data_IF_169170827544
#
_entry.id   IF_169170827544
#
_cell.length_a   1.000
_cell.length_b   1.000
_cell.length_c   1.000
_cell.angle_alpha   90.00
_cell.angle_beta   90.00
_cell.angle_gamma   90.00
#
_symmetry.space_group_name_H-M   'P 1'
#
loop_
_entity.id
_entity.type
_entity.pdbx_description
1 polymer ?
#
# COMPACT_ATOMS: atom_id res chain seq x y z
N UNK A 1 -35.23 64.99 -19.46
CA UNK A 1 -36.90 64.76 -18.70
C UNK A 1 -36.47 62.79 -18.20
N UNK A 2 -36.35 63.22 -16.98
CA UNK A 2 -36.91 62.05 -15.76
C UNK A 2 -35.78 60.95 -15.56
N UNK A 3 -35.37 61.43 -14.55
CA UNK A 3 -35.62 60.29 -13.25
C UNK A 3 -35.28 58.53 -13.16
N UNK A 4 -33.93 58.63 -12.59
CA UNK A 4 -34.21 57.65 -11.46
C UNK A 4 -32.39 57.35 -10.92
N UNK A 5 -31.75 57.58 -9.66
CA UNK A 5 -32.36 57.69 -8.34
C UNK A 5 -32.14 56.39 -7.59
N UNK A 6 -31.23 56.45 -6.67
CA UNK A 6 -31.29 55.87 -5.86
C UNK A 6 -31.42 54.09 -5.68
N UNK A 7 -30.33 53.15 -5.45
CA UNK A 7 -30.23 52.62 -4.14
C UNK A 7 -29.54 51.82 -3.86
N UNK A 8 -28.49 52.14 -3.28
CA UNK A 8 -27.15 51.80 -3.02
C UNK A 8 -26.96 51.90 -1.70
N UNK A 9 -26.56 51.30 -0.64
CA UNK A 9 -26.34 50.94 0.55
C UNK A 9 -28.02 50.28 1.29
N UNK A 10 -27.65 49.10 1.66
CA UNK A 10 -26.49 48.45 2.68
C UNK A 10 -26.43 47.48 2.60
N UNK A 11 -24.96 46.66 2.06
CA UNK A 11 -24.64 45.40 1.93
C UNK A 11 -23.37 45.05 2.57
N UNK A 12 -22.82 46.50 2.87
CA UNK A 12 -21.47 46.38 3.51
C UNK A 12 -20.90 46.47 5.27
N UNK A 13 -22.35 46.35 5.89
CA UNK A 13 -22.14 46.34 7.25
C UNK A 13 -22.38 45.08 7.87
N UNK A 14 -22.75 43.97 6.86
CA UNK A 14 -23.21 42.63 7.54
C UNK A 14 -22.00 42.29 7.48
N UNK A 15 -20.88 42.64 6.55
CA UNK A 15 -19.70 41.38 6.88
C UNK A 15 -18.76 41.48 7.47
N UNK A 16 -18.26 42.96 7.73
CA UNK A 16 -17.87 43.43 8.97
C UNK A 16 -17.82 42.86 9.92
N UNK A 17 -19.43 42.16 10.57
CA UNK A 17 -19.57 41.50 11.35
C UNK A 17 -19.68 40.02 11.81
N UNK A 18 -19.04 39.89 10.92
CA UNK A 18 -18.93 38.56 11.23
C UNK A 18 -17.60 37.69 10.85
N UNK A 19 -16.87 39.10 10.75
CA UNK A 19 -14.96 38.65 10.86
C UNK A 19 -14.98 39.01 12.47
N UNK A 20 -15.25 39.97 12.82
CA UNK A 20 -15.12 40.21 14.40
C UNK A 20 -15.75 39.24 15.56
N UNK A 21 -16.82 37.99 15.22
CA UNK A 21 -17.05 37.19 16.28
C UNK A 21 -16.12 35.71 15.85
N UNK A 22 -15.38 35.81 14.62
CA UNK A 22 -14.79 34.65 14.14
C UNK A 22 -13.39 34.02 14.98
N UNK A 23 -12.99 35.80 15.79
CA UNK A 23 -11.42 35.28 16.62
C UNK A 23 -12.01 35.87 18.24
N UNK A 24 -13.22 35.86 18.61
CA UNK A 24 -13.76 35.93 20.08
C UNK A 24 -14.18 34.36 20.85
N UNK A 25 -14.55 33.73 19.78
CA UNK A 25 -14.69 32.25 20.05
C UNK A 25 -13.40 31.09 20.25
N UNK A 26 -12.36 31.69 20.37
CA UNK A 26 -11.18 30.79 20.21
C UNK A 26 -10.90 30.13 21.42
N UNK A 27 -10.28 30.84 22.85
CA UNK A 27 -10.19 30.07 23.77
C UNK A 27 -11.20 29.09 24.69
N UNK A 28 -12.16 29.22 24.80
CA UNK A 28 -13.22 28.15 25.07
C UNK A 28 -13.41 27.03 24.56
N UNK A 29 -13.91 27.53 23.58
CA UNK A 29 -14.02 26.10 22.03
C UNK A 29 -12.79 25.30 22.54
N UNK A 30 -11.81 26.02 22.39
CA UNK A 30 -10.22 25.19 21.90
C UNK A 30 -10.04 24.41 23.78
N UNK A 31 -10.27 25.10 25.00
CA UNK A 31 -10.00 24.36 25.93
C UNK A 31 -10.89 23.49 26.11
N UNK A 32 -12.20 23.56 25.64
CA UNK A 32 -13.12 22.10 25.53
C UNK A 32 -12.97 21.55 24.64
N UNK A 33 -11.94 21.65 23.67
CA UNK A 33 -11.65 20.59 22.76
C UNK A 33 -10.88 19.68 22.93
N UNK A 34 -9.86 20.56 23.91
CA UNK A 34 -8.42 20.27 24.73
C UNK A 34 -8.69 18.90 25.63
N UNK A 35 -9.91 19.23 26.88
CA UNK A 35 -10.41 18.97 28.21
C UNK A 35 -10.91 17.42 27.09
N UNK A 36 -11.57 17.53 26.45
CA UNK A 36 -12.09 16.29 25.63
C UNK A 36 -11.41 14.98 24.64
N UNK A 37 -9.77 15.75 24.57
CA UNK A 37 -8.65 15.06 24.07
C UNK A 37 -8.23 14.18 25.06
N UNK A 38 -7.98 14.91 26.04
CA UNK A 38 -7.15 14.94 27.39
C UNK A 38 -7.56 13.30 27.90
N UNK A 39 -9.35 13.85 27.89
CA UNK A 39 -10.39 12.93 28.72
C UNK A 39 -10.08 11.53 27.58
N UNK A 40 -10.51 11.65 26.70
CA UNK A 40 -10.07 10.69 25.14
C UNK A 40 -8.53 9.32 25.55
N UNK A 41 -7.46 10.55 25.73
CA UNK A 41 -6.17 10.09 26.18
C UNK A 41 -6.07 9.81 27.62
N UNK A 42 -6.69 9.99 28.35
CA UNK A 42 -6.44 9.49 29.91
C UNK A 42 -7.31 7.75 30.12
N UNK A 43 -8.83 7.64 28.99
CA UNK A 43 -9.57 6.39 29.14
C UNK A 43 -8.73 5.71 28.62
N UNK A 44 -7.79 6.05 26.88
CA UNK A 44 -7.20 5.46 26.33
C UNK A 44 -5.74 4.52 27.11
N UNK A 45 -5.59 5.60 28.03
CA UNK A 45 -4.31 5.17 28.99
C UNK A 45 -4.78 3.90 30.09
N UNK A 46 -5.71 4.13 30.72
CA UNK A 46 -6.69 3.27 31.75
C UNK A 46 -6.57 2.13 30.74
N UNK A 47 -7.66 1.73 29.43
CA UNK A 47 -7.31 0.65 29.04
C UNK A 47 -5.83 -0.37 28.77
N UNK A 48 -5.10 0.20 28.03
CA UNK A 48 -3.70 -0.08 28.34
C UNK A 48 -3.30 -0.50 29.68
N UNK A 49 -3.54 0.23 31.09
CA UNK A 49 -3.27 -0.46 32.08
C UNK A 49 -3.54 -1.31 32.38
N UNK A 50 -5.08 -1.31 32.28
CA UNK A 50 -5.76 -2.88 32.66
C UNK A 50 -5.25 -4.24 31.53
N UNK A 51 -5.42 -3.77 29.98
CA UNK A 51 -4.58 -4.95 29.22
C UNK A 51 -2.96 -5.07 30.17
N UNK A 52 -2.33 -4.35 30.72
CA UNK A 52 -0.88 -4.89 31.14
C UNK A 52 -1.17 -5.34 32.35
N UNK A 53 -2.21 -5.45 33.44
CA UNK A 53 -2.04 -5.87 34.48
C UNK A 53 -2.92 -7.51 34.65
N UNK A 54 -3.65 -7.63 32.62
CA UNK A 54 -4.02 -9.05 32.58
C UNK A 54 -3.02 -9.73 31.95
N UNK A 55 -1.74 -9.44 31.28
CA UNK A 55 -1.39 -9.94 30.64
C UNK A 55 -0.33 -10.30 32.03
N UNK A 56 -0.27 -9.27 32.81
CA UNK A 56 1.07 -9.94 34.13
C UNK A 56 0.20 -10.94 34.94
N UNK A 57 -1.18 -11.05 35.24
CA UNK A 57 -2.03 -12.00 36.15
C UNK A 57 -1.89 -13.16 35.07
N UNK A 58 -1.71 -13.06 33.91
CA UNK A 58 -1.84 -14.25 32.92
C UNK A 58 -0.42 -14.63 33.18
N UNK A 59 0.92 -13.96 32.94
CA UNK A 59 2.42 -14.68 33.30
C UNK A 59 2.42 -14.79 34.39
N UNK A 60 1.88 -14.65 35.38
CA UNK A 60 1.95 -14.72 37.24
C UNK A 60 1.39 -16.23 36.62
N UNK A 61 0.11 -16.80 36.09
CA UNK A 61 -0.49 -18.03 36.09
C UNK A 61 0.58 -18.79 35.88
N UNK A 62 1.04 -18.37 34.48
CA UNK A 62 2.14 -19.30 33.82
C UNK A 62 3.07 -19.81 34.63
N UNK A 63 3.68 -18.99 35.50
CA UNK A 63 4.51 -19.23 36.01
C UNK A 63 4.27 -20.00 37.27
N UNK A 64 3.83 -20.25 37.80
CA UNK A 64 2.76 -20.93 38.91
C UNK A 64 2.57 -22.36 38.60
N UNK A 65 2.93 -22.77 37.62
CA UNK A 65 2.77 -23.99 37.04
C UNK A 65 2.03 -24.76 37.37
N UNK A 66 0.41 -24.39 37.02
CA UNK A 66 -0.57 -25.32 36.74
C UNK A 66 -0.91 -25.68 34.97
N UNK A 67 0.13 -25.18 34.89
CA UNK A 67 0.20 -25.94 33.20
C UNK A 67 1.46 -26.71 33.14
N UNK A 68 1.31 -28.18 33.69
CA UNK A 68 1.84 -29.05 33.25
C UNK A 68 1.98 -29.15 31.92
N UNK A 69 3.42 -29.67 31.61
CA UNK A 69 3.66 -29.30 29.61
C UNK A 69 4.58 -30.97 29.78
N UNK A 70 4.40 -32.12 29.57
CA UNK A 70 4.87 -32.88 28.78
C UNK A 70 5.38 -32.76 27.37
N UNK A 71 6.54 -32.73 27.11
CA UNK A 71 6.87 -32.93 25.51
C UNK A 71 7.09 -33.79 24.64
N UNK A 72 6.39 -33.77 23.49
CA UNK A 72 6.28 -34.50 22.69
C UNK A 72 7.77 -34.66 21.52
N UNK A 73 8.13 -35.89 21.39
CA UNK A 73 8.96 -36.52 20.74
C UNK A 73 8.75 -35.42 19.38
N UNK A 74 10.18 -35.03 18.89
CA UNK A 74 10.54 -34.01 17.29
C UNK A 74 10.32 -35.28 16.71
N UNK A 75 9.52 -35.68 15.66
CA UNK A 75 9.83 -36.27 14.35
C UNK A 75 10.39 -35.27 13.65
N UNK A 76 11.30 -35.81 12.74
CA UNK A 76 11.44 -34.11 11.72
C UNK A 76 10.40 -33.96 10.40
N UNK A 77 9.91 -33.08 10.41
CA UNK A 77 8.55 -32.88 9.15
C UNK A 77 9.50 -32.11 8.46
N UNK A 78 9.78 -32.39 7.05
CA UNK A 78 10.33 -31.56 6.12
C UNK A 78 9.85 -30.30 6.11
N UNK A 79 10.63 -28.63 5.95
CA UNK A 79 9.89 -27.73 5.99
C UNK A 79 8.75 -27.75 4.65
N UNK A 80 7.68 -27.22 5.40
CA UNK A 80 6.54 -26.33 4.39
C UNK A 80 7.63 -25.95 3.36
N UNK A 81 7.99 -26.53 1.91
CA UNK A 81 7.79 -25.32 0.62
C UNK A 81 7.27 -23.96 0.64
N UNK A 82 7.68 -22.70 0.42
CA UNK A 82 7.92 -21.57 0.39
C UNK A 82 6.71 -21.63 -0.84
N UNK A 83 5.87 -22.02 -1.35
CA UNK A 83 4.84 -21.94 -2.32
C UNK A 83 3.65 -21.09 -2.40
N UNK A 84 3.66 -20.52 -1.09
CA UNK A 84 2.06 -20.21 -0.86
C UNK A 84 1.98 -18.68 -0.81
N UNK A 85 3.23 -17.95 -0.03
CA UNK A 85 2.90 -16.50 0.08
C UNK A 85 3.77 -15.48 0.01
N UNK A 86 4.63 -15.73 -0.76
CA UNK A 86 5.27 -14.97 -1.92
C UNK A 86 6.14 -13.85 -0.94
N UNK A 87 7.21 -14.71 -0.18
CA UNK A 87 8.31 -13.92 0.46
C UNK A 87 9.53 -14.31 -0.09
N UNK A 88 10.37 -13.11 -0.29
CA UNK A 88 11.66 -12.83 -0.79
C UNK A 88 12.05 -14.04 0.65
N UNK A 89 13.12 -15.36 -0.69
CA UNK A 89 14.10 -16.20 0.34
C UNK A 89 14.95 -15.39 0.48
N UNK A 90 15.14 -14.57 1.25
CA UNK A 90 16.50 -14.17 2.34
C UNK A 90 16.14 -12.82 3.53
N UNK A 91 15.49 -13.84 4.18
CA UNK A 91 15.69 -12.73 5.53
C UNK A 91 16.18 -14.46 6.27
N UNK A 92 16.91 -14.17 7.07
CA UNK A 92 17.39 -14.61 8.14
C UNK A 92 16.45 -14.55 9.04
N UNK A 93 15.25 -14.66 8.74
CA UNK A 93 14.01 -14.66 9.67
C UNK A 93 14.65 -15.62 11.35
N UNK A 94 14.91 -15.45 12.21
CA UNK A 94 14.59 -16.30 13.35
C UNK A 94 13.17 -16.36 13.38
N UNK A 95 12.11 -17.54 12.95
CA UNK A 95 11.29 -18.51 13.08
C UNK A 95 10.96 -18.38 14.69
N UNK A 96 10.17 -17.78 15.41
CA UNK A 96 9.86 -18.03 16.51
C UNK A 96 8.31 -18.44 16.44
N UNK A 97 8.85 -20.00 15.73
CA UNK A 97 7.30 -20.97 15.70
C UNK A 97 6.69 -21.20 17.40
N UNK A 98 5.57 -19.80 17.71
CA UNK A 98 4.77 -19.86 18.78
C UNK A 98 4.34 -21.09 18.14
N UNK A 99 4.36 -22.41 19.63
CA UNK A 99 3.14 -23.34 20.11
C UNK A 99 2.15 -23.25 19.76
N UNK A 100 1.24 -24.32 18.94
CA UNK A 100 0.12 -24.05 18.62
C UNK A 100 -0.14 -24.82 20.50
N UNK A 101 -1.05 -23.97 20.85
CA UNK A 101 -2.06 -24.43 22.10
C UNK A 101 -3.14 -25.77 21.42
N UNK A 102 -2.51 -27.06 21.66
CA UNK A 102 -4.01 -27.80 21.63
C UNK A 102 -4.13 -27.98 22.84
N UNK A 103 -5.67 -27.16 22.65
CA UNK A 103 -6.65 -27.66 24.36
C UNK A 103 -7.12 -28.69 24.16
N UNK A 104 -6.90 -29.78 24.50
CA UNK A 104 -7.06 -31.01 25.01
C UNK A 104 -8.34 -30.64 25.55
N UNK A 105 -9.46 -30.58 25.13
CA UNK A 105 -10.99 -30.97 25.89
C UNK A 105 -12.14 -31.16 24.38
N UNK A 106 -12.62 -32.16 24.06
CA UNK A 106 -13.40 -32.96 23.64
C UNK A 106 -14.19 -32.37 22.25
N UNK A 107 -13.85 -31.28 22.56
CA UNK A 107 -14.08 -30.91 20.92
C UNK A 107 -13.40 -30.14 20.33
N UNK A 108 -12.95 -30.73 18.93
CA UNK A 108 -11.99 -30.39 17.85
C UNK A 108 -12.10 -29.12 17.69
N UNK A 109 -11.55 -27.88 18.38
CA UNK A 109 -11.57 -26.56 17.35
C UNK A 109 -10.99 -26.29 16.30
N UNK A 110 -12.68 -26.18 15.46
CA UNK A 110 -12.15 -26.16 13.88
C UNK A 110 -11.16 -25.20 13.85
N UNK A 111 -10.73 -24.28 14.62
CA UNK A 111 -9.88 -23.11 14.42
C UNK A 111 -8.40 -22.90 14.49
N UNK A 112 -7.71 -22.94 13.53
CA UNK A 112 -5.97 -22.76 13.55
C UNK A 112 -5.73 -21.83 13.77
N UNK A 113 -4.63 -20.82 14.05
CA UNK A 113 -4.05 -20.01 14.46
C UNK A 113 -2.33 -19.77 14.13
N UNK A 114 -2.03 -19.13 12.85
CA UNK A 114 -0.37 -19.26 13.32
C UNK A 114 -0.18 -17.40 13.40
N UNK A 115 0.44 -17.25 14.65
CA UNK A 115 1.51 -16.36 14.66
C UNK A 115 2.77 -15.95 14.00
N UNK A 116 2.83 -15.02 12.83
CA UNK A 116 4.16 -15.52 12.18
C UNK A 116 4.98 -13.90 11.61
N UNK A 117 6.01 -13.66 11.41
CA UNK A 117 6.43 -12.68 11.35
C UNK A 117 7.72 -12.58 11.63
N UNK A 118 8.37 -11.11 11.31
CA UNK A 118 10.10 -10.75 11.99
C UNK A 118 10.28 -9.40 11.84
N UNK A 119 11.22 -9.01 12.79
CA UNK A 119 11.87 -7.95 12.94
C UNK A 119 12.71 -7.47 12.02
N UNK A 120 12.92 -6.98 11.53
CA UNK A 120 14.18 -6.04 10.55
C UNK A 120 14.89 -4.86 10.80
N UNK A 121 15.66 -5.19 10.88
CA UNK A 121 16.89 -3.42 11.04
C UNK A 121 17.86 -3.04 9.95
N UNK A 122 17.56 -2.09 9.40
CA UNK A 122 18.11 -1.67 8.18
C UNK A 122 19.31 -1.18 8.44
N UNK A 123 20.48 -0.53 8.12
CA UNK A 123 21.51 0.15 7.97
C UNK A 123 21.45 0.60 6.72
N UNK A 124 21.56 2.01 6.27
CA UNK A 124 21.20 2.60 4.99
C UNK A 124 22.38 3.76 4.86
N UNK A 125 23.29 3.71 3.83
CA UNK A 125 23.86 5.12 3.68
C UNK A 125 23.57 5.70 2.31
N UNK A 126 22.94 6.35 1.68
CA UNK A 126 23.03 7.46 0.63
C UNK A 126 24.22 8.28 0.67
N UNK A 127 24.59 8.12 -1.00
CA UNK A 127 25.84 9.02 -1.21
C UNK A 127 24.96 9.98 -1.60
N UNK A 128 24.33 10.30 -2.19
CA UNK A 128 23.36 11.40 -2.44
C UNK A 128 22.26 11.53 -2.15
N UNK A 129 21.65 12.89 -2.14
CA UNK A 129 20.20 12.84 -1.89
C UNK A 129 19.30 12.41 -1.75
N UNK A 130 18.16 11.61 -1.37
CA UNK A 130 17.25 11.12 -1.43
C UNK A 130 16.35 12.23 -0.88
N UNK A 131 14.88 11.61 -0.62
CA UNK A 131 13.82 12.41 -0.08
C UNK A 131 13.36 12.16 1.21
N UNK A 132 13.59 12.87 2.30
CA UNK A 132 13.72 12.53 3.82
C UNK A 132 12.43 11.42 3.91
N UNK A 133 11.30 11.63 3.21
CA UNK A 133 10.16 10.63 3.63
C UNK A 133 10.18 9.54 3.12
N UNK A 134 11.31 9.23 2.52
CA UNK A 134 12.07 7.83 1.53
C UNK A 134 13.47 7.91 2.21
N UNK A 135 13.63 8.25 2.69
CA UNK A 135 15.04 7.54 2.91
C UNK A 135 15.52 6.51 3.18
N UNK A 136 15.07 5.27 3.70
CA UNK A 136 15.37 4.31 3.89
C UNK A 136 14.18 3.41 2.66
N UNK A 137 14.14 3.61 1.29
CA UNK A 137 14.26 2.72 0.46
C UNK A 137 14.63 3.80 -0.10
N UNK A 138 14.88 2.73 -1.64
CA UNK A 138 15.21 3.35 -2.76
C UNK A 138 13.96 3.60 -3.85
N UNK A 139 13.01 4.87 -3.83
CA UNK A 139 11.70 5.14 -4.16
C UNK A 139 12.20 6.16 -5.94
N UNK A 140 12.47 5.12 -6.57
CA UNK A 140 13.45 6.73 -7.85
C UNK A 140 12.68 7.72 -8.29
N UNK A 141 11.02 7.72 -8.23
CA UNK A 141 10.07 8.64 -8.46
C UNK A 141 9.98 9.98 -7.57
N UNK A 142 10.86 10.02 -6.21
CA UNK A 142 11.35 10.46 -5.35
C UNK A 142 12.21 11.27 -4.90
N UNK A 143 13.62 10.78 -5.84
CA UNK A 143 15.02 11.51 -6.11
C UNK A 143 14.66 12.93 -6.66
N UNK A 144 15.82 13.51 -5.86
CA UNK A 144 15.56 15.08 -5.94
C UNK A 144 16.05 15.15 -7.81
N UNK A 145 15.84 15.70 -8.62
CA UNK A 145 16.31 16.21 -9.82
C UNK A 145 17.00 17.54 -9.73
N UNK A 146 16.63 18.68 -8.70
CA UNK A 146 16.33 19.72 -9.23
C UNK A 146 17.57 20.21 -8.04
N UNK A 147 18.74 21.15 -8.39
CA UNK A 147 19.61 21.36 -7.41
C UNK A 147 19.07 22.13 -6.97
N UNK A 148 19.43 21.87 -5.29
CA UNK A 148 18.64 22.89 -3.83
C UNK A 148 17.67 22.02 -3.72
N UNK A 149 17.03 21.25 -3.89
CA UNK A 149 15.89 20.22 -3.69
C UNK A 149 16.19 20.06 -2.49
N UNK A 150 15.11 19.38 -1.92
CA UNK A 150 14.99 18.42 -0.52
C UNK A 150 16.06 17.58 -0.25
N UNK A 151 16.32 17.10 0.92
CA UNK A 151 17.57 15.92 0.67
C UNK A 151 18.74 16.58 1.34
N UNK A 152 19.63 15.59 1.63
CA UNK A 152 21.04 15.70 1.85
C UNK A 152 22.11 14.77 1.47
N UNK A 153 23.31 15.27 1.00
CA UNK A 153 24.23 14.61 0.39
C UNK A 153 24.93 13.69 1.59
N UNK A 154 25.11 12.36 1.52
CA UNK A 154 25.75 11.84 2.82
C UNK A 154 24.85 10.99 3.95
N UNK A 155 23.67 10.88 3.47
CA UNK A 155 23.05 10.27 5.34
C UNK A 155 22.86 9.07 5.00
N UNK A 156 22.99 8.88 6.78
CA UNK A 156 22.83 7.51 6.95
C UNK A 156 21.56 7.30 8.16
N UNK A 157 21.08 5.96 7.88
CA UNK A 157 19.24 6.21 8.65
C UNK A 157 19.77 4.58 9.22
N UNK A 158 18.77 4.44 10.29
CA UNK A 158 18.43 3.04 10.61
C UNK A 158 16.58 3.03 10.84
N UNK A 159 16.73 2.15 9.69
CA UNK A 159 14.86 1.63 10.19
C UNK A 159 14.34 0.29 10.29
N UNK A 160 13.34 0.39 11.22
CA UNK A 160 12.92 -1.25 11.55
C UNK A 160 11.24 -0.69 10.91
N UNK A 161 11.33 -0.25 9.61
CA UNK A 161 9.99 0.06 9.49
C UNK A 161 9.66 -1.95 8.16
N UNK A 162 10.13 -2.17 8.07
CA UNK A 162 9.75 -3.29 7.05
C UNK A 162 9.62 -4.62 8.12
N UNK A 163 9.82 -4.06 9.40
CA UNK A 163 9.16 -5.36 10.55
C UNK A 163 7.76 -5.83 10.12
N UNK A 164 6.71 -6.92 10.04
CA UNK A 164 5.95 -7.29 9.74
C UNK A 164 5.93 -8.21 11.07
N UNK A 165 4.17 -8.26 11.18
CA UNK A 165 3.22 -8.96 12.39
C UNK A 165 2.41 -9.35 11.38
N UNK A 166 2.03 -11.05 11.52
CA UNK A 166 0.38 -11.13 10.94
C UNK A 166 0.06 -12.86 12.10
N UNK A 167 -0.96 -12.95 11.90
CA UNK A 167 -2.01 -14.00 11.95
C UNK A 167 -2.30 -14.75 10.55
N UNK A 168 -2.82 -16.18 10.13
CA UNK A 168 -2.78 -16.93 9.42
C UNK A 168 -3.48 -18.32 10.22
N UNK A 169 -4.06 -18.39 9.49
CA UNK A 169 -5.02 -19.78 9.93
C UNK A 169 -6.30 -20.73 8.59
N UNK A 170 -7.01 -21.59 9.58
CA UNK A 170 -8.36 -21.84 9.16
C UNK A 170 -9.39 -22.38 10.28
N UNK A 171 -10.37 -21.92 9.67
CA UNK A 171 -11.22 -21.93 10.30
C UNK A 171 -12.07 -23.21 9.82
N UNK A 172 -12.40 -25.06 10.21
CA UNK A 172 -13.17 -25.69 9.69
C UNK A 172 -12.44 -26.46 8.40
N UNK A 173 -12.50 -27.18 7.40
CA UNK A 173 -12.23 -27.31 6.18
C UNK A 173 -12.28 -26.49 5.16
N UNK A 174 -12.83 -25.28 4.99
CA UNK A 174 -13.52 -24.18 4.00
C UNK A 174 -12.95 -23.13 3.95
N UNK A 175 -12.44 -22.26 5.17
CA UNK A 175 -12.19 -21.19 5.21
C UNK A 175 -10.39 -21.24 5.75
N UNK A 176 -10.18 -19.87 4.89
CA UNK A 176 -8.49 -19.57 5.02
C UNK A 176 -8.50 -17.72 5.64
N UNK A 177 -7.75 -17.33 6.31
CA UNK A 177 -7.58 -16.53 6.51
C UNK A 177 -5.91 -16.02 6.67
N UNK A 178 -5.95 -14.45 6.63
CA UNK A 178 -4.62 -14.40 7.07
C UNK A 178 -4.49 -12.39 7.28
N UNK A 179 -4.25 -12.33 8.42
CA UNK A 179 -4.14 -10.33 8.84
C UNK A 179 -2.70 -10.25 8.77
N UNK A 180 -1.92 -9.39 8.06
CA UNK A 180 -1.05 -8.92 8.60
C UNK A 180 -0.48 -7.57 8.28
N UNK A 181 0.42 -6.93 9.14
CA UNK A 181 0.37 -5.58 9.22
C UNK A 181 2.20 -5.20 9.17
N UNK A 182 2.76 -4.18 8.78
CA UNK A 182 3.97 -3.74 8.75
C UNK A 182 4.27 -2.36 9.61
N UNK A 183 5.40 -2.01 9.93
CA UNK A 183 5.98 -0.66 10.55
C UNK A 183 5.96 0.85 9.31
N UNK A 184 5.48 0.30 7.97
CA UNK A 184 5.86 1.11 6.52
C UNK A 184 5.04 1.94 6.63
N UNK A 185 4.74 3.00 7.34
CA UNK A 185 3.57 4.44 7.13
C UNK A 185 3.97 4.55 5.87
N UNK A 186 2.73 5.10 5.00
CA UNK A 186 2.40 5.87 3.78
C UNK A 186 1.35 6.74 3.73
N UNK A 187 1.82 7.32 2.64
CA UNK A 187 0.24 8.74 2.89
C UNK A 187 0.31 9.80 3.34
N UNK A 188 -0.44 10.09 4.55
CA UNK A 188 -0.07 11.22 5.46
C UNK A 188 1.24 10.60 7.12
N UNK A 189 1.44 9.44 6.66
CA UNK A 189 2.26 8.87 7.65
C UNK A 189 3.72 8.34 6.89
N UNK A 190 3.95 8.79 6.13
CA UNK A 190 5.00 8.15 4.97
C UNK A 190 6.02 9.54 5.96
N UNK A 191 7.65 8.46 5.77
CA UNK A 191 8.70 8.66 6.52
C UNK A 191 8.54 7.67 7.94
N UNK A 192 6.79 8.09 8.50
CA UNK A 192 7.10 7.13 9.97
C UNK A 192 6.97 5.52 10.38
N UNK A 193 7.65 5.61 11.12
CA UNK A 193 7.20 4.08 11.90
C UNK A 193 6.11 3.81 12.31
N UNK A 194 4.76 3.33 11.80
CA UNK A 194 3.45 3.38 12.21
C UNK A 194 3.00 2.44 11.28
N UNK A 195 2.26 1.81 11.83
CA UNK A 195 1.44 -0.13 11.81
C UNK A 195 0.73 0.83 10.18
N UNK A 196 0.99 -0.25 9.63
CA UNK A 196 0.05 -0.57 8.44
C UNK A 196 -0.77 -1.79 8.02
N UNK A 197 -2.01 -1.75 7.84
CA UNK A 197 -2.17 -3.25 6.93
C UNK A 197 -1.90 -3.63 5.67
N UNK A 198 -1.37 -4.68 5.79
CA UNK A 198 -0.83 -5.42 4.13
C UNK A 198 -1.69 -5.89 3.84
N UNK A 199 -2.22 -7.34 4.52
CA UNK A 199 -3.14 -7.82 4.12
C UNK A 199 -4.31 -8.23 5.05
N UNK A 200 -5.83 -8.14 5.01
CA UNK A 200 -6.93 -8.72 5.36
C UNK A 200 -7.88 -9.08 4.76
N UNK A 201 -7.39 -10.63 4.67
CA UNK A 201 -8.08 -11.40 3.08
C UNK A 201 -8.63 -12.99 4.02
N UNK A 202 -9.73 -13.14 3.24
CA UNK A 202 -10.37 -14.47 4.00
C UNK A 202 -10.82 -15.37 2.81
N UNK A 203 -10.43 -16.36 2.96
CA UNK A 203 -11.09 -17.23 1.84
C UNK A 203 -12.26 -18.59 2.15
N UNK A 204 -13.56 -18.32 1.23
CA UNK A 204 -14.57 -19.78 1.59
C UNK A 204 -14.25 -20.33 0.42
N UNK A 205 -13.95 -21.08 0.38
CA UNK A 205 -13.12 -22.69 -0.73
C UNK A 205 -12.90 -21.26 -1.70
N UNK A 206 -13.46 -21.52 -3.15
CA UNK A 206 -12.88 -20.75 -3.93
C UNK A 206 -12.94 -19.30 -4.06
N UNK A 207 -13.50 -18.74 -3.19
CA UNK A 207 -13.96 -17.39 -3.36
C UNK A 207 -13.65 -16.68 -1.44
N UNK A 208 -12.73 -15.99 -2.33
CA UNK A 208 -12.01 -14.88 -1.73
C UNK A 208 -12.09 -13.53 -1.66
N UNK A 209 -12.21 -12.86 -0.22
CA UNK A 209 -12.69 -10.97 -0.09
C UNK A 209 -11.60 -10.66 0.82
N UNK A 210 -11.69 -9.12 0.56
CA UNK A 210 -10.67 -8.60 1.47
C UNK A 210 -9.73 -7.79 0.84
N UNK A 211 -8.28 -7.37 1.40
CA UNK A 211 -7.19 -6.91 1.11
C UNK A 211 -6.13 -7.92 1.03
N UNK A 212 -5.96 -7.84 -0.41
CA UNK A 212 -4.33 -9.05 -0.80
C UNK A 212 -3.93 -8.49 -1.83
N UNK A 213 -3.10 -9.22 -2.45
CA UNK A 213 -2.26 -8.89 -3.58
C UNK A 213 -3.21 -8.49 -4.67
N UNK A 214 -3.32 -7.93 -5.85
CA UNK A 214 -4.00 -7.72 -7.00
C UNK A 214 -4.03 -8.64 -7.92
N UNK A 215 -4.81 -9.12 -8.56
CA UNK A 215 -4.87 -10.84 -9.47
C UNK A 215 -3.95 -10.26 -10.67
N UNK A 216 -3.83 -8.83 -10.79
CA UNK A 216 -3.15 -8.16 -12.34
C UNK A 216 -1.63 -8.88 -12.09
N UNK A 217 -1.17 -8.71 -10.16
CA UNK A 217 0.33 -8.97 -9.95
C UNK A 217 0.48 -10.24 -9.89
N UNK A 218 1.94 -10.71 -10.10
CA UNK A 218 2.85 -11.76 -9.69
C UNK A 218 3.80 -11.48 -8.55
N UNK A 219 3.41 -11.61 -7.54
CA UNK A 219 4.29 -11.62 -6.10
C UNK A 219 5.35 -12.59 -6.23
N UNK A 220 5.68 -13.75 -6.99
CA UNK A 220 6.36 -15.21 -6.50
C UNK A 220 7.65 -14.69 -8.09
N UNK A 221 7.53 -13.50 -8.74
CA UNK A 221 8.90 -12.43 -9.45
C UNK A 221 9.58 -12.06 -8.94
N UNK A 222 9.25 -10.95 -7.93
CA UNK A 222 9.61 -10.43 -6.86
C UNK A 222 11.16 -10.79 -6.67
N UNK A 223 12.29 -9.56 -6.95
CA UNK A 223 13.46 -10.22 -6.68
C UNK A 223 14.28 -10.25 -5.24
N UNK A 224 14.98 -10.92 -4.86
CA UNK A 224 15.74 -11.16 -4.26
C UNK A 224 16.55 -10.36 -3.54
N UNK A 225 15.86 -8.86 -3.51
CA UNK A 225 16.99 -7.81 -2.60
C UNK A 225 16.10 -7.44 -1.62
N UNK A 226 16.89 -6.81 -1.05
CA UNK A 226 17.21 -5.93 0.42
C UNK A 226 16.36 -4.91 0.74
N UNK A 227 16.77 -3.85 -0.56
CA UNK A 227 15.23 -3.10 -0.66
C UNK A 227 14.08 -3.11 -0.88
N UNK A 228 13.14 -2.36 0.44
CA UNK A 228 11.89 -2.60 0.42
C UNK A 228 10.63 -2.55 -0.59
N UNK A 229 11.31 -0.83 -1.55
CA UNK A 229 10.43 -0.94 -2.82
C UNK A 229 10.64 -2.13 -3.86
N UNK A 230 11.84 -2.39 -4.56
CA UNK A 230 11.75 -3.50 -5.46
C UNK A 230 11.66 -2.61 -6.91
N UNK A 231 11.74 -3.24 -8.16
CA UNK A 231 11.53 -2.69 -9.11
C UNK A 231 10.31 -1.70 -9.19
N UNK A 232 10.63 -0.63 -10.12
CA UNK A 232 9.60 0.26 -10.69
C UNK A 232 8.83 -0.35 -11.98
N UNK A 233 9.73 -1.18 -12.68
CA UNK A 233 8.70 -1.54 -13.66
C UNK A 233 7.88 -2.60 -13.77
N UNK A 234 7.87 -2.71 -12.36
CA UNK A 234 6.80 -4.35 -12.23
C UNK A 234 5.55 -3.61 -11.55
N UNK A 235 4.62 -4.51 -11.69
CA UNK A 235 3.39 -4.79 -11.55
C UNK A 235 3.32 -5.10 -9.63
N UNK A 236 2.87 -3.89 -9.11
CA UNK A 236 3.10 -4.21 -7.63
C UNK A 236 2.06 -3.32 -6.71
N UNK A 237 0.71 -4.72 -6.57
CA UNK A 237 -0.16 -3.52 -5.69
C UNK A 237 -1.10 -4.32 -4.67
N UNK A 238 -1.54 -4.12 -3.76
CA UNK A 238 -2.60 -4.52 -3.36
C UNK A 238 -3.37 -3.82 -3.30
N UNK A 239 -4.68 -4.82 -3.30
CA UNK A 239 -6.39 -3.68 -3.18
C UNK A 239 -6.85 -4.57 -2.46
N UNK A 240 -8.19 -4.09 -2.69
CA UNK A 240 -9.21 -4.31 -1.59
C UNK A 240 -10.50 -5.21 -2.57
N UNK A 241 -10.81 -6.63 -2.43
CA UNK A 241 -10.86 -7.36 -3.77
C UNK A 241 -11.97 -8.03 -3.24
N UNK A 242 -12.67 -8.71 -4.27
CA UNK A 242 -13.41 -9.71 -4.47
C UNK A 242 -12.71 -10.71 -5.70
N UNK A 243 -12.33 -12.04 -5.12
CA UNK A 243 -12.31 -12.99 -5.88
C UNK A 243 -12.86 -14.35 -6.40
N UNK A 244 -12.79 -14.73 -7.30
CA UNK A 244 -13.00 -16.46 -7.56
C UNK A 244 -12.17 -16.90 -7.86
N UNK A 245 -11.69 -18.38 -7.93
CA UNK A 245 -10.25 -18.99 -8.05
C UNK A 245 -11.30 -20.47 -8.90
N UNK A 246 -10.40 -20.71 -9.84
CA UNK A 246 -11.15 -21.78 -10.69
C UNK A 246 -9.70 -23.00 -10.60
N UNK A 247 -9.74 -23.77 -9.55
CA UNK A 247 -8.31 -24.56 -9.40
C UNK A 247 -8.17 -25.80 -10.49
N UNK A 248 -7.28 -25.93 -11.73
CA UNK A 248 -7.40 -26.92 -12.41
C UNK A 248 -5.76 -28.12 -12.65
N UNK A 249 -5.91 -28.82 -11.58
CA UNK A 249 -5.10 -29.46 -10.88
C UNK A 249 -3.70 -28.47 -10.65
N UNK A 250 -2.62 -28.18 -11.29
CA UNK A 250 -1.67 -27.45 -10.61
C UNK A 250 -1.33 -25.95 -11.57
N UNK A 251 -2.57 -25.66 -12.14
CA UNK A 251 -3.15 -24.37 -13.11
C UNK A 251 -4.29 -23.75 -11.82
N UNK A 252 -3.90 -22.56 -12.05
CA UNK A 252 -5.09 -21.62 -11.52
C UNK A 252 -5.51 -20.47 -12.42
N UNK A 253 -6.88 -20.56 -12.64
CA UNK A 253 -7.57 -19.34 -13.27
C UNK A 253 -8.04 -18.35 -12.30
N UNK A 254 -8.41 -17.01 -12.27
CA UNK A 254 -9.19 -16.21 -11.80
C UNK A 254 -9.45 -15.27 -11.83
N UNK A 255 -10.97 -14.73 -11.69
CA UNK A 255 -11.66 -13.47 -11.76
C UNK A 255 -11.96 -12.54 -10.68
N UNK A 256 -11.58 -11.59 -10.80
CA UNK A 256 -11.69 -10.68 -9.61
C UNK A 256 -12.43 -9.41 -9.64
N UNK A 257 -13.26 -9.02 -9.17
CA UNK A 257 -13.82 -7.40 -8.99
C UNK A 257 -12.92 -6.96 -7.94
N UNK A 258 -11.84 -5.88 -8.42
CA UNK A 258 -10.95 -4.75 -7.17
C UNK A 258 -11.64 -3.51 -7.02
N UNK A 259 -11.43 -3.15 -5.90
CA UNK A 259 -11.69 -1.44 -5.62
C UNK A 259 -11.12 -0.62 -6.47
N UNK A 260 -11.92 0.42 -7.24
CA UNK A 260 -11.17 1.10 -8.31
C UNK A 260 -10.15 2.68 -7.68
N UNK A 261 -9.54 2.74 -8.26
CA UNK A 261 -8.49 4.14 -7.87
C UNK A 261 -7.77 4.19 -9.03
N UNK A 262 -8.43 5.76 -9.27
CA UNK A 262 -8.01 6.70 -10.74
C UNK A 262 -6.89 7.56 -9.91
N UNK A 263 -5.70 7.47 -10.57
CA UNK A 263 -4.37 8.37 -10.57
C UNK A 263 -4.69 9.25 -11.81
N UNK A 264 -5.00 10.42 -11.09
CA UNK A 264 -5.19 11.69 -12.20
C UNK A 264 -3.78 12.24 -12.58
N UNK A 265 -3.36 12.89 -13.46
CA UNK A 265 -2.42 13.75 -13.42
C UNK A 265 -2.95 15.42 -14.04
N UNK A 266 -2.58 16.64 -13.71
CA UNK A 266 -2.96 17.90 -14.09
C UNK A 266 -2.08 18.34 -14.96
N UNK A 267 -1.04 17.20 -15.34
CA UNK A 267 -0.61 17.66 -16.31
C UNK A 267 0.49 18.97 -16.46
N UNK A 268 0.97 19.48 -17.57
CA UNK A 268 1.10 20.84 -17.75
C UNK A 268 0.73 21.84 -16.87
N UNK A 269 -0.80 21.83 -16.56
CA UNK A 269 -1.42 22.61 -16.03
C UNK A 269 -1.51 22.59 -14.22
N UNK A 270 -0.71 21.78 -14.04
CA UNK A 270 0.19 21.87 -12.64
C UNK A 270 0.90 23.39 -12.52
N UNK A 271 0.32 24.39 -12.08
CA UNK A 271 1.53 25.44 -11.70
C UNK A 271 2.29 25.16 -11.27
N UNK A 272 3.72 24.80 -11.53
CA UNK A 272 5.12 24.28 -11.10
C UNK A 272 5.48 26.29 -10.61
N UNK A 273 4.88 26.95 -10.22
CA UNK A 273 5.59 27.98 -9.74
C UNK A 273 6.94 27.94 -9.43
N UNK A 274 7.70 28.61 -9.66
CA UNK A 274 8.90 28.12 -8.85
C UNK A 274 9.12 28.41 -7.65
N UNK A 275 8.38 28.11 -6.61
CA UNK A 275 8.45 27.96 -5.15
C UNK A 275 9.26 27.38 -4.43
N UNK A 276 9.73 25.95 -5.15
CA UNK A 276 10.85 24.98 -4.25
C UNK A 276 12.08 25.65 -5.23
N UNK A 277 12.26 26.85 -5.44
CA UNK A 277 13.79 27.23 -5.76
C UNK A 277 14.19 28.17 -4.42
N UNK A 278 15.29 28.18 -4.49
CA UNK A 278 16.01 28.96 -3.23
C UNK A 278 16.03 30.54 -3.48
N UNK A 279 14.98 31.04 -4.83
CA UNK A 279 14.83 32.39 -5.06
C UNK A 279 13.78 32.55 -5.58
N UNK A 280 12.79 31.98 -5.04
CA UNK A 280 11.23 31.83 -5.34
C UNK A 280 11.02 33.31 -4.66
N UNK A 281 9.78 33.54 -5.82
CA UNK A 281 9.13 35.19 -5.58
C UNK A 281 8.61 34.62 -3.95
N UNK A 282 8.50 36.22 -3.56
CA UNK A 282 7.66 36.15 -1.90
C UNK A 282 6.03 35.75 -1.86
N UNK A 283 5.81 36.05 -3.02
CA UNK A 283 4.42 35.74 -3.65
C UNK A 283 4.00 34.28 -4.14
N UNK A 284 4.76 33.52 -3.45
CA UNK A 284 5.03 31.65 -4.02
C UNK A 284 4.27 30.89 -3.11
N UNK A 285 3.56 31.53 -2.33
CA UNK A 285 3.05 31.12 -0.76
C UNK A 285 0.94 30.32 -1.86
N UNK A 286 1.32 31.00 -2.83
CA UNK A 286 -0.21 30.04 -3.75
C UNK A 286 0.56 29.48 -4.33
N UNK A 287 0.62 28.14 -4.45
CA UNK A 287 0.43 26.95 -4.96
C UNK A 287 -1.37 27.15 -5.68
N UNK A 288 -1.08 28.09 -6.56
CA UNK A 288 -2.63 28.32 -7.69
C UNK A 288 -3.10 26.88 -7.95
N UNK A 289 -3.34 26.15 -7.17
CA UNK A 289 -4.24 24.92 -7.49
C UNK A 289 -5.25 25.18 -8.53
N UNK A 290 -5.09 26.14 -9.14
CA UNK A 290 -6.59 26.20 -10.22
C UNK A 290 -6.52 25.03 -11.52
N UNK A 291 -5.43 24.26 -11.85
CA UNK A 291 -5.41 23.28 -12.32
C UNK A 291 -6.27 21.67 -11.79
N UNK A 292 -5.18 21.64 -10.75
CA UNK A 292 -5.65 20.80 -9.27
C UNK A 292 -7.77 20.63 -9.14
N UNK A 293 -8.16 22.27 -9.16
CA UNK A 293 -8.94 22.46 -9.21
C UNK A 293 -10.70 22.38 -10.17
N UNK A 294 -9.83 22.07 -11.45
CA UNK A 294 -10.54 21.91 -12.44
C UNK A 294 -10.99 20.37 -13.24
N UNK A 295 -10.11 19.71 -12.28
CA UNK A 295 -10.08 17.78 -12.24
C UNK A 295 -10.03 17.05 -11.15
N UNK A 296 -10.97 16.46 -11.13
CA UNK A 296 -11.35 15.63 -9.80
C UNK A 296 -11.28 14.33 -10.62
N UNK A 297 -10.70 13.15 -10.20
CA UNK A 297 -11.15 11.31 -9.95
C UNK A 297 -12.04 11.00 -9.77
N UNK A 298 -13.34 10.19 -10.27
CA UNK A 298 -14.01 9.51 -9.67
C UNK A 298 -14.44 8.05 -9.78
N UNK A 299 -14.61 7.14 -8.82
CA UNK A 299 -14.65 5.62 -9.63
C UNK A 299 -15.88 5.52 -9.13
N UNK A 300 -16.63 4.63 -9.81
CA UNK A 300 -18.28 4.59 -10.15
C UNK A 300 -18.18 2.61 -10.19
N UNK A 301 -17.46 1.68 -10.75
CA UNK A 301 -17.23 0.42 -10.80
C UNK A 301 -16.14 0.25 -11.06
N UNK A 302 -15.87 -1.07 -9.94
CA UNK A 302 -15.12 -1.69 -9.69
C UNK A 302 -14.12 -1.97 -10.86
N UNK A 303 -12.42 -2.21 -10.82
CA UNK A 303 -11.56 -2.88 -12.21
C UNK A 303 -11.82 -4.02 -12.13
N UNK A 304 -11.88 -4.88 -13.22
CA UNK A 304 -12.34 -6.12 -13.64
C UNK A 304 -10.80 -7.09 -14.16
N UNK A 305 -10.35 -7.52 -13.31
CA UNK A 305 -9.19 -8.53 -13.86
C UNK A 305 -9.41 -9.93 -13.56
N UNK A 306 -8.73 -10.75 -14.84
CA UNK A 306 -8.43 -12.07 -15.04
C UNK A 306 -7.37 -12.50 -15.42
N UNK A 307 -6.61 -13.52 -14.43
CA UNK A 307 -5.52 -14.40 -14.59
C UNK A 307 -5.52 -15.78 -14.64
N UNK A 308 -4.59 -16.35 -15.65
CA UNK A 308 -4.02 -17.95 -15.50
C UNK A 308 -2.89 -17.96 -15.15
N UNK A 309 -2.31 -18.48 -14.09
CA UNK A 309 -1.39 -19.29 -13.99
C UNK A 309 -0.91 -21.00 -14.23
N UNK A 310 -0.11 -21.27 -14.60
CA UNK A 310 0.23 -22.66 -14.50
C UNK A 310 1.63 -22.91 -13.86
N UNK A 311 2.01 -23.81 -13.22
CA UNK A 311 2.46 -24.48 -12.44
C UNK A 311 3.34 -25.67 -12.91
N UNK A 312 4.79 -25.61 -12.73
CA UNK A 312 5.71 -27.26 -13.21
C UNK A 312 6.86 -27.24 -12.75
N UNK A 313 7.40 -28.07 -12.94
CA UNK A 313 8.91 -28.30 -12.36
C UNK A 313 9.92 -26.98 -12.87
N UNK A 314 9.55 -26.69 -13.93
CA UNK A 314 10.26 -25.96 -14.44
C UNK A 314 10.42 -24.45 -13.51
N UNK A 315 9.19 -24.18 -13.06
CA UNK A 315 8.45 -23.14 -12.10
C UNK A 315 7.28 -22.32 -12.37
N UNK A 316 6.82 -21.41 -12.57
CA UNK A 316 5.61 -20.67 -13.24
C UNK A 316 5.47 -19.80 -14.20
N UNK A 317 4.13 -20.09 -14.86
CA UNK A 317 4.19 -18.41 -15.76
C UNK A 317 2.95 -18.08 -15.57
N UNK A 318 2.39 -16.62 -15.61
CA UNK A 318 1.13 -16.41 -15.19
C UNK A 318 0.83 -14.80 -16.20
N UNK A 319 -0.31 -15.35 -16.87
CA UNK A 319 -0.78 -13.84 -17.50
C UNK A 319 -1.97 -13.49 -17.26
N UNK A 320 -2.17 -11.94 -17.36
CA UNK A 320 -3.17 -11.69 -16.68
C UNK A 320 -3.74 -10.32 -16.99
N UNK A 321 -5.05 -10.23 -16.89
CA UNK A 321 -5.45 -8.71 -17.50
C UNK A 321 -6.59 -8.06 -17.11
N UNK A 322 -6.15 -6.94 -17.55
CA UNK A 322 -7.11 -5.90 -16.52
C UNK A 322 -8.36 -4.69 -17.80
N UNK A 323 -9.65 -4.56 -17.03
CA UNK A 323 -10.06 -3.55 -17.43
C UNK A 323 -10.60 -2.93 -16.67
N UNK A 324 -10.67 -1.46 -16.54
CA UNK A 324 -10.88 -0.40 -16.22
C UNK A 324 -12.26 0.70 -16.64
N UNK A 325 -12.63 1.57 -15.53
CA UNK A 325 -12.93 2.74 -15.73
C UNK A 325 -12.65 4.00 -15.34
N UNK A 326 -11.92 4.60 -15.74
CA UNK A 326 -11.28 5.83 -15.23
C UNK A 326 -12.07 6.91 -15.52
N UNK A 327 -12.67 7.60 -14.59
CA UNK A 327 -13.71 8.28 -14.80
C UNK A 327 -12.89 10.11 -13.94
N UNK A 328 -13.39 10.78 -14.54
CA UNK A 328 -12.55 12.04 -14.32
C UNK A 328 -13.96 13.31 -14.33
N UNK A 329 -14.02 14.25 -13.69
CA UNK A 329 -14.85 15.61 -13.23
C UNK A 329 -13.95 16.37 -13.83
N UNK A 330 -14.81 17.68 -14.64
CA UNK A 330 -14.33 18.78 -14.59
C UNK A 330 -15.49 19.63 -13.64
N UNK A 331 -14.61 20.28 -12.91
CA UNK A 331 -14.99 20.77 -11.46
C UNK A 331 -15.45 22.57 -12.18
N UNK A 332 -14.81 23.21 -12.85
CA UNK A 332 -15.22 24.46 -13.23
C UNK A 332 -16.72 24.51 -14.19
N UNK A 333 -17.19 23.22 -14.75
CA UNK A 333 -18.52 23.04 -15.54
C UNK A 333 -19.26 21.99 -14.66
N UNK A 334 -19.04 20.74 -13.46
CA UNK A 334 -19.46 19.71 -13.16
C UNK A 334 -19.66 18.85 -14.55
N UNK A 335 -19.01 18.69 -15.34
CA UNK A 335 -19.06 17.81 -16.83
C UNK A 335 -18.39 16.34 -16.16
N UNK A 336 -18.85 15.26 -16.35
CA UNK A 336 -18.16 13.81 -15.89
C UNK A 336 -18.09 13.17 -17.23
N UNK A 337 -16.55 12.39 -17.09
CA UNK A 337 -16.27 11.87 -18.47
C UNK A 337 -15.70 10.52 -17.88
N UNK A 338 -15.26 9.48 -19.17
CA UNK A 338 -14.39 8.62 -18.51
C UNK A 338 -13.50 8.10 -19.50
N UNK A 339 -12.42 6.78 -19.41
CA UNK A 339 -11.85 6.49 -20.02
C UNK A 339 -12.11 4.96 -19.91
N UNK A 340 -11.48 4.20 -20.78
CA UNK A 340 -11.52 2.72 -20.80
C UNK A 340 -10.03 2.79 -20.80
N UNK A 341 -9.77 2.49 -19.21
CA UNK A 341 -8.01 1.71 -19.18
C UNK A 341 -8.21 0.27 -19.39
N UNK A 342 -7.20 -0.23 -20.08
CA UNK A 342 -6.81 -1.91 -19.93
C UNK A 342 -5.28 -2.17 -20.35
N UNK A 343 -4.67 -3.50 -19.57
CA UNK A 343 -3.72 -4.05 -19.65
C UNK A 343 -3.59 -4.98 -19.66
N UNK A 344 -2.17 -5.79 -20.02
CA UNK A 344 -1.53 -7.23 -19.90
C UNK A 344 -0.60 -7.53 -18.97
N UNK A 345 -0.25 -8.26 -18.12
CA UNK A 345 0.88 -8.71 -17.52
C UNK A 345 1.25 -9.85 -17.93
N UNK A 346 2.43 -10.23 -18.25
CA UNK A 346 2.88 -11.65 -18.30
C UNK A 346 4.17 -11.62 -17.49
N UNK A 347 4.49 -12.62 -17.11
CA UNK A 347 5.40 -12.88 -15.63
C UNK A 347 5.87 -14.59 -15.67
N UNK A 348 6.98 -15.08 -15.42
CA UNK A 348 7.36 -16.20 -15.44
C UNK A 348 8.55 -15.80 -14.40
N UNK A 349 8.70 -17.27 -13.48
CA UNK A 349 9.47 -17.45 -12.09
C UNK A 349 10.32 -18.90 -12.81
N UNK A 350 11.43 -18.72 -13.43
CA UNK A 350 11.61 -20.38 -13.99
C UNK A 350 12.88 -20.75 -13.02
N UNK A 351 12.63 -21.90 -12.45
CA UNK A 351 14.43 -22.53 -12.58
C UNK A 351 14.80 -22.67 -13.58
N UNK A 352 17.06 -22.35 -13.05
CA UNK A 352 17.76 -22.81 -14.17
C UNK A 352 18.52 -23.67 -13.57
N UNK A 353 19.89 -23.77 -12.91
CA UNK A 353 20.77 -24.20 -12.19
C UNK A 353 20.90 -24.08 -10.63
N UNK A 354 20.69 -25.81 -10.28
CA UNK A 354 20.78 -25.67 -8.91
C UNK A 354 19.08 -25.10 -8.17
N UNK A 355 19.32 -24.03 -7.82
CA UNK A 355 18.30 -23.08 -6.79
C UNK A 355 17.87 -21.88 -7.93
N UNK A 356 18.39 -21.59 -8.58
CA UNK A 356 18.43 -20.35 -9.08
C UNK A 356 17.13 -20.01 -9.89
N UNK A 357 16.97 -19.10 -10.25
CA UNK A 357 15.51 -18.63 -10.70
C UNK A 357 16.03 -17.38 -11.94
N UNK A 358 15.26 -17.33 -12.95
CA UNK A 358 14.79 -16.04 -13.98
C UNK A 358 13.88 -15.90 -13.52
N UNK A 359 13.36 -14.42 -12.94
CA UNK A 359 12.46 -14.04 -12.81
C UNK A 359 12.51 -12.89 -13.88
N UNK A 360 10.81 -12.84 -14.55
CA UNK A 360 10.56 -11.99 -15.96
C UNK A 360 9.23 -11.69 -15.60
N UNK A 361 9.07 -10.33 -15.96
CA UNK A 361 7.57 -9.75 -16.45
C UNK A 361 7.88 -8.51 -17.51
N UNK A 362 6.51 -8.42 -18.27
CA UNK A 362 6.18 -7.49 -19.15
C UNK A 362 5.36 -7.13 -18.98
N UNK A 363 4.90 -5.74 -18.90
CA UNK A 363 3.40 -5.10 -18.64
C UNK A 363 3.10 -4.20 -19.37
N UNK A 364 2.18 -4.08 -20.34
CA UNK A 364 1.65 -2.99 -21.37
C UNK A 364 -0.10 -2.75 -20.96
N UNK A 365 -0.33 -1.54 -21.25
CA UNK A 365 -1.49 -0.80 -21.28
C UNK A 365 -1.93 0.23 -21.20
N UNK A 366 -2.73 0.50 -20.80
CA UNK A 366 -3.17 2.31 -20.68
C UNK A 366 -4.33 2.34 -19.69
N UNK A 367 -3.93 3.38 -19.06
CA UNK A 367 -4.30 3.56 -17.78
C UNK A 367 -4.43 2.60 -16.66
N UNK A 368 -3.46 2.18 -16.67
CA UNK A 368 -2.65 1.60 -15.59
C UNK A 368 -1.52 1.32 -14.76
N UNK A 369 -1.11 3.03 -14.77
CA UNK A 369 -0.02 3.35 -14.05
C UNK A 369 -0.16 3.32 -12.57
N UNK A 370 -1.34 3.29 -11.86
CA UNK A 370 -1.56 3.15 -10.04
C UNK A 370 -1.28 1.52 -10.31
N UNK A 371 -1.38 0.43 -11.06
CA UNK A 371 -1.09 -0.96 -10.55
C UNK A 371 0.56 -1.30 -10.57
N UNK A 372 1.46 -0.18 -10.95
CA UNK A 372 3.20 -0.38 -11.13
C UNK A 372 3.73 0.16 -9.54
N UNK A 373 4.48 -0.29 -9.34
CA UNK A 373 5.35 -0.41 -8.07
C UNK A 373 5.28 0.99 -7.76
N UNK A 374 6.37 2.05 -8.20
CA UNK A 374 6.50 3.23 -8.01
C UNK A 374 5.40 4.41 -8.44
N UNK A 375 4.04 3.87 -8.32
CA UNK A 375 3.01 4.75 -8.93
C UNK A 375 3.15 5.39 -10.52
N UNK A 376 1.87 5.32 -11.11
CA UNK A 376 2.32 6.04 -12.30
C UNK A 376 1.14 6.38 -12.72
N UNK A 377 0.53 7.08 -13.42
CA UNK A 377 -0.44 8.29 -13.95
C UNK A 377 -1.51 7.02 -14.84
N UNK A 378 -2.90 6.85 -14.45
CA UNK A 378 -3.85 6.41 -15.47
C UNK A 378 -4.34 7.32 -16.52
N UNK A 379 -4.41 8.52 -16.08
CA UNK A 379 -5.25 9.53 -16.77
C UNK A 379 -4.48 11.00 -16.69
N UNK A 380 -4.70 11.85 -18.14
CA UNK A 380 -3.79 12.95 -17.89
C UNK A 380 -4.59 13.78 -19.10
N UNK A 381 -4.42 15.40 -19.01
CA UNK A 381 -4.97 16.20 -19.96
C UNK A 381 -4.79 15.96 -21.25
N UNK A 382 -5.78 16.01 -21.94
CA UNK A 382 -5.22 15.46 -23.63
C UNK A 382 -5.21 16.60 -24.75
N UNK A 383 -5.37 17.56 -23.90
CA UNK A 383 -5.11 18.92 -24.54
C UNK A 383 -4.09 20.26 -23.62
N UNK A 384 -3.27 21.11 -24.45
CA UNK A 384 -2.75 22.28 -23.67
C UNK A 384 -3.80 23.19 -23.49
N UNK A 385 -5.14 23.27 -23.60
CA UNK A 385 -5.87 24.28 -23.34
C UNK A 385 -6.90 24.00 -22.43
N UNK A 386 -6.81 24.23 -21.04
CA UNK A 386 -7.48 24.06 -20.09
C UNK A 386 -9.03 24.48 -20.14
N UNK A 387 -8.98 25.12 -20.81
CA UNK A 387 -10.89 25.27 -21.31
C UNK A 387 -11.64 24.02 -22.13
N UNK A 388 -10.93 23.31 -22.79
CA UNK A 388 -11.22 22.42 -23.92
C UNK A 388 -10.56 21.16 -23.31
N UNK A 389 -9.55 21.13 -22.69
CA UNK A 389 -9.19 19.60 -22.31
C UNK A 389 -10.36 18.28 -21.41
N UNK A 390 -9.86 17.71 -22.14
CA UNK A 390 -10.85 16.01 -21.57
C UNK A 390 -9.43 15.38 -20.87
N UNK A 391 -9.84 13.97 -20.63
CA UNK A 391 -8.50 13.24 -20.30
C UNK A 391 -8.44 11.90 -21.14
N UNK A 392 -6.84 11.40 -21.43
CA UNK A 392 -6.46 10.28 -21.86
C UNK A 392 -6.20 9.37 -21.01
N UNK A 393 -5.97 7.67 -21.49
CA UNK A 393 -5.30 7.11 -20.77
C UNK A 393 -4.04 7.08 -20.87
N UNK A 394 -2.97 7.29 -20.08
CA UNK A 394 -1.37 7.17 -20.43
C UNK A 394 -1.21 5.41 -20.59
N UNK A 395 -0.43 5.53 -21.72
CA UNK A 395 0.08 4.46 -22.42
C UNK A 395 1.01 3.73 -21.08
N UNK A 396 1.32 2.66 -20.55
CA UNK A 396 2.46 2.43 -19.93
C UNK A 396 2.46 0.96 -19.89
N UNK A 397 4.36 1.11 -19.90
CA UNK A 397 4.80 -0.05 -20.09
C UNK A 397 6.09 -0.54 -19.14
N UNK A 398 5.68 -1.65 -18.65
CA UNK A 398 6.95 -2.23 -17.72
C UNK A 398 7.61 -3.45 -17.88
N UNK A 399 8.71 -3.57 -17.54
CA UNK A 399 9.57 -4.28 -17.68
C UNK A 399 10.30 -4.67 -16.60
N UNK A 400 10.47 -6.31 -16.16
CA UNK A 400 11.51 -6.60 -14.78
C UNK A 400 12.10 -7.60 -15.03
N UNK A 401 13.48 -7.68 -15.20
CA UNK A 401 14.24 -8.91 -14.94
C UNK A 401 15.25 -9.32 -14.38
N UNK A 402 15.20 -10.33 -13.78
CA UNK A 402 15.98 -10.90 -12.42
C UNK A 402 16.28 -12.43 -12.63
N UNK A 403 17.90 -11.67 -11.91
CA UNK A 403 18.18 -13.72 -12.02
C UNK A 403 19.27 -13.64 -10.63
N UNK A 404 18.03 -14.65 -9.84
CA UNK A 404 18.96 -15.08 -8.36
C UNK A 404 19.54 -16.31 -8.44
N UNK A 405 20.94 -15.79 -8.40
CA UNK A 405 21.88 -16.95 -7.94
C UNK A 405 22.07 -17.37 -6.54
N UNK A 406 21.88 -18.44 -6.42
CA UNK A 406 22.70 -18.96 -5.07
C UNK A 406 23.65 -19.49 -4.95
N UNK A 407 24.95 -18.55 -4.30
CA UNK A 407 26.54 -19.47 -4.13
C UNK A 407 26.15 -20.47 -2.86
N UNK A 408 25.66 -20.54 -2.58
CA UNK A 408 25.33 -21.36 -1.13
C UNK A 408 24.56 -21.28 -0.38
N UNK A 409 23.56 -22.29 0.45
CA UNK A 409 22.51 -22.14 1.28
C UNK A 409 22.60 -21.22 2.02
N UNK A 410 23.54 -19.92 2.46
CA UNK A 410 24.12 -19.12 2.89
C UNK A 410 24.23 -17.61 1.99
N UNK A 411 24.51 -17.76 1.04
CA UNK A 411 25.01 -16.44 0.25
C UNK A 411 24.00 -16.87 -1.41
N UNK A 412 23.50 -15.49 -1.77
CA UNK A 412 22.82 -15.39 -3.02
C UNK A 412 22.92 -13.53 -3.02
N UNK A 413 22.73 -13.88 -4.68
CA UNK A 413 22.41 -12.43 -5.17
C UNK A 413 21.78 -12.06 -6.30
N UNK A 414 21.51 -11.33 -6.78
CA UNK A 414 19.98 -10.85 -7.62
C UNK A 414 20.34 -9.76 -8.18
#
# INVERSE_FOLDING_TARGET
MTRYGKALFPAAILSAGCMLNAHAATDAERISTLEQQLNQQKAAMQQQQRMIEAMDAELQRLKSGEATLEAPAVVPTAPPTAENFGMPAASVAASTTASTAKSDAGAQSKLSAQVYGFVMADAIYDFKRVDPDWEDTLRVTTIPTQSGAYGNDGDFVFSVRQSRLGIKGDYGDDITYILEGELFGVGSDQGQTTLRVRHAWATYKDFGMGQYWSNFMDIDIFPNTIDYWGPTGMVFYRNKQARYSFPMGDDMFAITLENPSTALSVGRFRDTGNCDLPNAAPDCDSVDSTAEEVFQSYNDLPDLTASYRNNGDFGHYKVAGIVRKLGYERLDNGNKDYEIGWGVNTSAGLKTWGNDLLKLQLAYGEGIGNYMNDGGLDIAPDSSDITRAGAEAVPTLGISTYYDHFWSDQWSTS
#
